data_IF_994109553042
#
_entry.id   IF_994109553042
#
_cell.length_a   1.000
_cell.length_b   1.000
_cell.length_c   1.000
_cell.angle_alpha   90.00
_cell.angle_beta   90.00
_cell.angle_gamma   90.00
#
_symmetry.space_group_name_H-M   'P 1'
#
loop_
_entity.id
_entity.type
_entity.pdbx_description
1 polymer ?
#
# COMPACT_ATOMS: atom_id res chain seq x y z
N UNK A 1 -16.33 -1.83 -11.64
CA UNK A 1 -15.42 -0.84 -10.55
C UNK A 1 -13.87 -1.60 -10.26
N UNK A 2 -12.91 -0.62 -11.18
CA UNK A 2 -11.37 -0.66 -10.84
C UNK A 2 -10.88 -0.53 -9.29
N UNK A 3 -10.44 -1.42 -8.77
CA UNK A 3 -9.76 -1.62 -8.17
C UNK A 3 -8.37 -0.74 -7.86
N UNK A 4 -7.88 0.53 -7.41
CA UNK A 4 -6.43 0.62 -7.47
C UNK A 4 -5.21 -0.40 -7.18
N UNK A 5 -4.37 -0.59 -7.85
CA UNK A 5 -3.05 -1.22 -7.60
C UNK A 5 -2.21 -0.82 -6.84
N UNK A 6 -1.35 -1.19 -6.18
CA UNK A 6 -0.22 -0.42 -5.04
C UNK A 6 0.77 -0.39 -6.20
N UNK A 7 1.27 0.44 -6.15
CA UNK A 7 2.54 1.14 -7.21
C UNK A 7 3.28 1.79 -6.01
N UNK A 8 3.53 1.75 -4.98
CA UNK A 8 4.11 2.21 -4.18
C UNK A 8 3.56 4.20 -3.74
N UNK A 9 3.03 4.98 -4.15
CA UNK A 9 3.04 6.06 -3.87
C UNK A 9 1.21 6.04 -3.55
N UNK A 10 1.33 5.10 -2.19
CA UNK A 10 0.23 5.00 -1.20
C UNK A 10 0.84 4.40 -0.07
N UNK A 11 0.07 4.63 0.90
CA UNK A 11 0.82 4.09 2.13
C UNK A 11 0.70 2.66 2.09
N UNK A 12 1.16 1.56 2.97
CA UNK A 12 0.68 0.39 2.83
C UNK A 12 -0.61 -0.02 3.57
N UNK A 13 0.11 0.56 5.14
CA UNK A 13 -2.09 0.39 5.68
C UNK A 13 -3.29 0.71 5.25
N UNK A 14 -2.91 2.20 4.49
CA UNK A 14 -3.99 2.56 3.47
C UNK A 14 -4.82 2.10 2.47
N UNK A 15 -3.57 1.56 1.90
CA UNK A 15 -3.72 0.54 0.79
C UNK A 15 -4.91 -1.30 1.41
N UNK A 16 -3.93 -1.58 2.02
CA UNK A 16 -4.45 -2.59 2.97
C UNK A 16 -6.05 -2.43 3.51
N UNK A 17 -6.15 -1.24 4.29
CA UNK A 17 -7.50 -1.18 4.82
C UNK A 17 -8.49 -0.74 3.44
N UNK A 18 -8.32 -0.56 2.36
CA UNK A 18 -9.39 -0.65 0.98
C UNK A 18 -9.50 -1.65 0.82
N UNK A 19 -8.17 -2.70 0.31
CA UNK A 19 -8.63 -3.83 0.19
C UNK A 19 -9.35 -4.94 1.42
N UNK A 20 -9.35 -4.38 2.82
CA UNK A 20 -10.12 -5.18 3.59
C UNK A 20 -12.01 -4.95 3.30
N UNK A 21 -11.87 -3.34 3.05
CA UNK A 21 -13.22 -2.93 2.85
C UNK A 21 -14.21 -3.70 1.41
N UNK A 22 -12.98 -4.00 0.45
CA UNK A 22 -13.24 -4.41 -0.51
C UNK A 22 -13.78 -6.07 -0.71
N UNK A 23 -12.83 -6.62 0.49
CA UNK A 23 -13.05 -8.10 0.78
C UNK A 23 -15.00 -8.04 1.87
N UNK A 24 -15.39 -7.03 2.29
CA UNK A 24 -16.61 -6.88 2.85
C UNK A 24 -17.75 -7.22 2.11
N UNK A 25 -17.40 -5.98 1.00
CA UNK A 25 -18.36 -5.60 0.22
C UNK A 25 -18.38 -6.90 -1.24
N UNK A 26 -17.63 -7.90 -1.35
CA UNK A 26 -17.97 -8.83 -1.56
C UNK A 26 -17.36 -10.34 -1.30
N UNK A 27 -18.03 -10.33 -0.41
CA UNK A 27 -17.71 -11.72 0.74
C UNK A 27 -16.84 -12.39 0.40
N UNK A 28 -15.46 -11.98 0.27
CA UNK A 28 -14.21 -13.01 0.10
C UNK A 28 -13.49 -13.59 1.27
N UNK A 29 -13.07 -14.90 1.21
CA UNK A 29 -12.24 -14.90 2.64
C UNK A 29 -10.92 -14.90 2.27
N UNK A 30 -9.82 -15.08 3.25
CA UNK A 30 -9.02 -14.66 3.55
C UNK A 30 -7.93 -15.18 2.64
N UNK A 31 -8.06 -16.40 2.10
CA UNK A 31 -7.42 -16.65 0.72
C UNK A 31 -7.41 -15.81 -0.64
N UNK A 32 -8.63 -15.80 -0.35
CA UNK A 32 -9.49 -15.04 -2.14
C UNK A 32 -8.76 -13.47 -2.03
N UNK A 33 -8.67 -13.14 -1.11
CA UNK A 33 -8.29 -11.30 -0.34
C UNK A 33 -6.80 -11.56 -0.92
N UNK A 34 -5.92 -12.46 -0.10
CA UNK A 34 -4.37 -12.12 -0.57
C UNK A 34 -3.71 -12.53 -1.74
N UNK A 35 -4.69 -13.50 -2.30
CA UNK A 35 -4.24 -13.63 -3.92
C UNK A 35 -4.54 -12.39 -4.55
N UNK A 36 -5.91 -11.93 -4.36
CA UNK A 36 -6.58 -10.38 -5.09
C UNK A 36 -5.19 -9.39 -4.67
N UNK A 37 -5.39 -9.38 -3.75
CA UNK A 37 -3.69 -8.09 -3.47
C UNK A 37 -2.86 -8.52 -3.90
N UNK A 38 -2.19 -9.51 -3.71
CA UNK A 38 -1.00 -9.86 -4.70
C UNK A 38 -1.17 -9.14 -6.51
N UNK A 39 -2.20 -9.71 -6.99
CA UNK A 39 -2.58 -9.43 -8.24
C UNK A 39 -2.82 -7.80 -8.01
N UNK A 40 -3.11 -7.29 -7.49
CA UNK A 40 -3.12 -5.86 -7.89
C UNK A 40 -1.83 -5.34 -7.18
N UNK A 41 -0.56 -6.08 -7.29
CA UNK A 41 0.42 -5.09 -6.94
C UNK A 41 1.27 -4.86 -8.09
N UNK A 42 1.69 -3.43 -8.10
CA UNK A 42 2.65 -3.56 -9.43
C UNK A 42 4.17 -4.26 -9.52
N UNK A 43 3.88 -4.89 -10.92
CA UNK A 43 5.10 -6.32 -11.03
C UNK A 43 6.50 -5.36 -10.72
N UNK A 44 6.67 -4.66 -10.69
CA UNK A 44 8.06 -3.73 -10.81
C UNK A 44 8.39 -3.52 -8.67
N UNK A 45 7.18 -3.47 -8.78
CA UNK A 45 7.54 -4.17 -6.72
C UNK A 45 7.50 -5.32 -6.39
N UNK A 46 8.94 -6.11 -6.30
CA UNK A 46 9.56 -7.15 -6.05
C UNK A 46 9.11 -7.13 -4.40
N UNK A 47 8.49 -8.71 -4.20
CA UNK A 47 7.86 -9.05 -3.18
C UNK A 47 8.99 -10.18 -2.99
N UNK A 48 8.83 -10.59 -1.66
CA UNK A 48 9.78 -12.23 -0.97
C UNK A 48 8.64 -13.41 -1.96
N UNK A 49 9.81 -14.50 -1.89
CA UNK A 49 9.17 -15.75 -2.78
C UNK A 49 7.64 -16.09 -1.63
N UNK A 50 7.77 -16.12 -0.83
CA UNK A 50 6.68 -16.71 0.17
C UNK A 50 5.84 -14.77 1.27
N UNK A 51 4.45 -15.43 1.04
CA UNK A 51 3.85 -14.53 1.89
C UNK A 51 2.28 -15.15 1.85
N UNK A 52 2.29 -15.47 3.58
CA UNK A 52 1.42 -16.48 3.84
C UNK A 52 0.11 -15.80 4.26
N UNK A 53 -0.13 -14.36 4.46
CA UNK A 53 -1.24 -13.71 5.14
C UNK A 53 -0.95 -12.27 4.63
N UNK A 54 -2.11 -11.11 4.98
CA UNK A 54 -2.18 -10.10 4.78
C UNK A 54 -0.89 -9.20 5.62
N UNK A 55 -0.96 -9.38 6.87
CA UNK A 55 -0.05 -8.75 7.40
C UNK A 55 1.48 -8.88 7.50
N UNK A 56 2.19 -10.25 6.87
CA UNK A 56 3.41 -10.28 5.85
C UNK A 56 3.07 -9.30 4.73
N UNK A 57 2.48 -9.59 3.60
CA UNK A 57 2.39 -8.83 2.60
C UNK A 57 2.37 -7.12 3.14
N UNK A 58 1.72 -6.62 4.23
CA UNK A 58 1.56 -5.40 4.65
C UNK A 58 3.19 -5.00 5.27
N UNK A 59 3.70 -5.92 5.11
CA UNK A 59 5.37 -5.74 5.99
C UNK A 59 6.37 -5.46 5.29
N UNK A 60 5.80 -6.78 4.22
CA UNK A 60 6.86 -6.31 2.77
C UNK A 60 6.51 -5.50 2.12
N UNK A 61 5.40 -4.85 1.75
CA UNK A 61 5.77 -3.40 1.42
C UNK A 61 6.07 -2.44 1.76
N UNK A 62 5.85 -2.33 3.39
CA UNK A 62 6.67 -1.04 4.47
C UNK A 62 8.01 -1.32 3.92
N UNK A 63 8.91 -2.57 3.68
CA UNK A 63 10.20 -2.82 3.92
C UNK A 63 10.52 -2.24 2.32
N UNK A 64 9.90 -2.42 1.21
CA UNK A 64 10.21 -2.11 -0.16
C UNK A 64 10.76 -0.62 -0.40
N UNK A 65 11.65 -0.79 -1.29
CA UNK A 65 12.41 0.53 -1.48
C UNK A 65 11.43 1.56 -2.40
N UNK A 66 10.53 0.86 -3.29
CA UNK A 66 9.22 2.01 -3.35
C UNK A 66 8.74 2.93 -2.71
N UNK A 67 8.53 2.15 -1.21
CA UNK A 67 7.24 2.95 -0.41
C UNK A 67 8.57 4.02 0.46
N UNK A 68 9.84 3.18 0.67
CA UNK A 68 10.89 4.33 0.89
C UNK A 68 10.90 5.60 0.38
N UNK A 69 11.44 5.47 -0.86
CA UNK A 69 11.37 6.80 -1.80
C UNK A 69 9.63 8.01 -1.45
N UNK A 70 8.61 6.86 -1.46
CA UNK A 70 7.44 7.77 -1.60
C UNK A 70 7.59 8.45 -0.23
N UNK A 71 7.85 7.72 0.76
CA UNK A 71 8.00 8.28 2.38
C UNK A 71 8.95 9.74 2.37
N UNK A 72 10.40 9.42 1.86
CA UNK A 72 11.32 10.70 1.91
C UNK A 72 10.82 11.71 1.15
N UNK A 73 10.24 11.35 -0.47
CA UNK A 73 9.42 12.28 -0.79
C UNK A 73 8.91 13.35 -0.33
N UNK A 74 7.77 12.59 0.28
CA UNK A 74 6.75 13.17 0.72
C UNK A 74 6.78 14.13 2.31
N UNK A 75 7.89 13.55 3.16
CA UNK A 75 8.81 14.31 4.15
C UNK A 75 9.69 15.20 3.46
N UNK A 76 10.41 15.32 2.43
CA UNK A 76 10.55 16.65 1.53
C UNK A 76 9.90 17.91 0.92
N UNK A 77 8.89 17.37 1.00
CA UNK A 77 7.87 17.87 0.25
C UNK A 77 7.27 18.97 1.69
N UNK A 78 6.94 18.17 2.73
CA UNK A 78 6.23 18.68 4.23
C UNK A 78 7.30 19.78 4.56
N UNK A 79 8.34 19.51 4.57
CA UNK A 79 9.28 20.76 4.74
C UNK A 79 9.76 21.91 3.78
N UNK A 80 9.28 21.77 2.77
CA UNK A 80 9.12 22.96 1.50
C UNK A 80 8.00 23.65 1.86
N UNK A 81 6.79 23.29 2.80
CA UNK A 81 5.80 23.81 3.04
C UNK A 81 5.80 24.76 4.08
N UNK A 82 6.69 25.71 4.00
CA UNK A 82 6.72 26.30 5.10
C UNK A 82 5.35 27.41 5.30
N UNK A 83 5.02 26.78 7.33
CA UNK A 83 3.57 27.11 7.67
C UNK A 83 3.64 28.53 7.08
N UNK A 84 2.89 29.80 6.36
CA UNK A 84 2.78 30.93 6.67
C UNK A 84 1.05 30.95 8.12
N UNK A 85 1.64 31.74 8.73
CA UNK A 85 1.10 31.95 9.88
C UNK A 85 -0.34 33.25 9.02
N UNK A 86 -1.53 33.13 9.55
CA UNK A 86 -2.57 34.22 8.97
C UNK A 86 -2.26 35.26 10.31
N UNK A 87 -1.90 36.77 9.69
CA UNK A 87 -1.95 37.89 10.55
C UNK A 87 -2.92 38.36 11.05
#
# INVERSE_FOLDING_TARGET
MYFPKYDGNIHPDEWINDIQKFRHIHNLNDFNILKTAILLIDPTIKLPAKISNIEELRNALKGNISFAVFRNTNKRKLQLLKYIPES
#
